data_IF_462284866193
#
_entry.id   IF_462284866193
#
_cell.length_a   1.000
_cell.length_b   1.000
_cell.length_c   1.000
_cell.angle_alpha   90.00
_cell.angle_beta   90.00
_cell.angle_gamma   90.00
#
_symmetry.space_group_name_H-M   'P 1'
#
loop_
_entity.id
_entity.type
_entity.pdbx_description
1 polymer ?
#
# COMPACT_ATOMS: atom_id res chain seq x y z
N UNK A 1 -19.98 -3.31 -17.27
CA UNK A 1 -18.68 -3.05 -16.23
C UNK A 1 -18.48 -3.49 -14.69
N UNK A 2 -19.34 -4.57 -14.04
CA UNK A 2 -19.19 -4.86 -13.06
C UNK A 2 -18.57 -6.06 -12.93
N UNK A 3 -17.40 -6.79 -13.56
CA UNK A 3 -16.87 -7.86 -13.57
C UNK A 3 -15.95 -8.34 -13.69
N UNK A 4 -14.82 -7.23 -13.24
CA UNK A 4 -13.44 -7.07 -13.24
C UNK A 4 -12.59 -6.98 -11.73
N UNK A 5 -13.71 -6.43 -10.90
CA UNK A 5 -13.09 -6.00 -9.90
C UNK A 5 -14.18 -6.89 -8.75
N UNK A 6 -13.61 -7.68 -7.81
CA UNK A 6 -13.95 -8.36 -6.57
C UNK A 6 -13.65 -7.16 -5.19
N UNK A 7 -14.82 -7.17 -4.29
CA UNK A 7 -14.48 -6.16 -3.37
C UNK A 7 -15.03 -6.81 -2.22
N UNK A 8 -14.34 -6.78 -0.81
CA UNK A 8 -14.36 -6.95 0.38
C UNK A 8 -14.65 -5.59 1.01
N UNK A 9 -15.70 -5.78 2.52
CA UNK A 9 -16.07 -4.35 2.50
C UNK A 9 -15.90 -4.25 4.69
N UNK A 10 -15.47 -3.63 5.12
CA UNK A 10 -15.48 -3.71 6.68
C UNK A 10 -15.95 -1.92 6.70
N UNK A 11 -16.33 -1.44 7.79
CA UNK A 11 -16.72 -0.22 8.22
C UNK A 11 -15.73 0.93 7.11
N UNK A 12 -16.36 2.08 6.83
CA UNK A 12 -15.64 2.97 6.17
C UNK A 12 -14.15 3.68 6.85
N UNK A 13 -14.17 3.54 8.36
CA UNK A 13 -12.70 3.87 8.76
C UNK A 13 -11.28 3.16 8.64
N UNK A 14 -11.81 1.91 8.37
CA UNK A 14 -11.33 0.60 7.49
C UNK A 14 -10.15 1.25 6.61
N UNK A 15 -8.99 1.61 6.27
CA UNK A 15 -8.45 1.82 4.83
C UNK A 15 -8.67 0.85 4.01
N UNK A 16 -8.45 1.26 2.50
CA UNK A 16 -8.91 0.74 1.65
C UNK A 16 -8.09 0.57 0.85
N UNK A 17 -7.73 -1.10 0.03
CA UNK A 17 -6.67 -1.25 -0.67
C UNK A 17 -6.85 -1.98 -1.78
N UNK A 18 -6.13 -1.74 -2.88
CA UNK A 18 -6.30 -1.90 -4.52
C UNK A 18 -5.34 -3.15 -4.82
N UNK A 19 -5.69 -4.41 -4.97
CA UNK A 19 -5.07 -5.03 -5.46
C UNK A 19 -5.14 -5.01 -7.27
N UNK A 20 -3.93 -5.21 -8.15
CA UNK A 20 -4.13 -4.88 -9.31
C UNK A 20 -3.81 -6.42 -9.91
N UNK A 21 -3.89 -7.29 -9.07
CA UNK A 21 -3.08 -8.32 -10.04
C UNK A 21 -3.75 -9.65 -9.35
N UNK A 22 -4.61 -10.90 -10.05
CA UNK A 22 -5.74 -11.53 -9.87
C UNK A 22 -4.76 -12.73 -8.96
N UNK A 23 -3.61 -13.27 -9.03
CA UNK A 23 -2.88 -13.86 -8.35
C UNK A 23 -2.02 -13.52 -6.70
N UNK A 24 -2.29 -12.48 -7.06
CA UNK A 24 -2.38 -11.64 -5.36
C UNK A 24 -3.07 -12.13 -4.42
N UNK A 25 -2.46 -13.34 -3.57
CA UNK A 25 -3.14 -13.67 -2.92
C UNK A 25 -2.20 -13.59 -1.35
N UNK A 26 -3.08 -12.17 -0.65
CA UNK A 26 -2.45 -12.23 0.86
C UNK A 26 -3.54 -12.44 2.01
N UNK A 27 -4.04 -12.98 2.62
CA UNK A 27 -5.13 -13.44 3.04
C UNK A 27 -5.64 -12.72 4.22
N UNK A 28 -4.28 -12.08 4.81
CA UNK A 28 -4.48 -11.21 5.87
C UNK A 28 -4.78 -9.37 5.89
N UNK A 29 -4.74 -9.21 4.49
CA UNK A 29 -4.92 -8.41 3.90
C UNK A 29 -6.88 -8.28 4.15
N UNK A 30 -7.51 -8.96 3.35
CA UNK A 30 -8.74 -9.72 3.05
C UNK A 30 -9.37 -9.89 4.79
N UNK A 31 -8.75 -10.04 5.80
CA UNK A 31 -9.24 -10.24 7.18
C UNK A 31 -9.04 -8.35 7.78
N UNK A 32 -8.79 -7.71 7.13
CA UNK A 32 -8.04 -5.92 7.71
C UNK A 32 -8.56 -5.54 7.35
N UNK A 33 -8.69 -5.27 6.33
CA UNK A 33 -8.97 -4.00 4.98
C UNK A 33 -10.24 -4.13 4.01
N UNK A 34 -10.89 -2.97 3.78
CA UNK A 34 -11.76 -2.52 2.28
C UNK A 34 -10.70 -3.12 1.35
N UNK A 35 -10.54 -4.12 0.63
CA UNK A 35 -9.93 -4.84 -0.87
C UNK A 35 -10.89 -4.27 -2.26
N UNK A 36 -10.32 -4.18 -2.85
CA UNK A 36 -10.99 -4.17 -4.01
C UNK A 36 -9.69 -5.20 -4.79
N UNK A 37 -9.72 -5.87 -5.50
CA UNK A 37 -8.90 -6.81 -6.58
C UNK A 37 -9.30 -6.78 -7.64
N UNK A 38 -8.34 -6.73 -8.83
CA UNK A 38 -8.32 -7.05 -9.82
C UNK A 38 -8.61 -8.74 -10.23
N UNK A 39 -9.52 -9.23 -11.47
CA UNK A 39 -9.85 -10.36 -11.10
C UNK A 39 -9.11 -11.15 -12.40
N UNK A 40 -8.72 -10.35 -13.41
CA UNK A 40 -8.23 -10.95 -14.44
C UNK A 40 -6.93 -11.13 -14.53
N UNK A 41 -6.23 -12.66 -15.55
CA UNK A 41 -5.18 -13.08 -15.39
C UNK A 41 -3.86 -12.52 -16.18
N UNK A 42 -4.09 -10.93 -16.26
CA UNK A 42 -3.55 -10.26 -17.10
C UNK A 42 -2.94 -8.71 -15.84
N UNK A 43 -2.31 -7.65 -16.74
CA UNK A 43 -1.84 -6.70 -16.14
C UNK A 43 -3.13 -5.60 -15.70
N UNK A 44 -3.42 -5.12 -14.95
CA UNK A 44 -4.54 -3.85 -14.78
C UNK A 44 -4.61 -2.76 -15.86
N UNK A 45 -5.57 -3.35 -16.93
CA UNK A 45 -5.35 -1.62 -17.37
C UNK A 45 -4.99 -0.39 -17.02
N UNK A 46 -4.15 0.47 -16.98
CA UNK A 46 -3.96 1.94 -16.71
C UNK A 46 -4.98 2.97 -16.62
N UNK A 47 -5.94 3.25 -17.47
CA UNK A 47 -7.11 3.49 -17.11
C UNK A 47 -7.55 3.61 -16.13
N UNK A 48 -8.28 1.61 -16.22
CA UNK A 48 -8.90 1.34 -14.99
C UNK A 48 -8.14 2.15 -13.41
N UNK A 49 -7.05 1.54 -13.69
CA UNK A 49 -6.22 1.90 -12.54
C UNK A 49 -6.20 3.45 -12.15
N UNK A 50 -6.20 4.22 -13.17
CA UNK A 50 -6.81 5.58 -12.60
C UNK A 50 -8.03 6.04 -12.27
N UNK A 51 -8.77 5.19 -12.63
CA UNK A 51 -10.38 5.45 -12.54
C UNK A 51 -10.59 4.80 -10.42
N UNK A 52 -9.70 3.82 -10.53
CA UNK A 52 -10.45 3.24 -9.01
C UNK A 52 -9.38 3.94 -8.09
N UNK A 53 -7.98 4.01 -8.58
CA UNK A 53 -6.81 4.49 -7.24
C UNK A 53 -8.01 6.24 -6.18
N UNK A 54 -8.46 6.66 -6.72
CA UNK A 54 -9.13 8.29 -6.13
C UNK A 54 -9.91 7.50 -4.81
N UNK A 55 -10.64 6.12 -4.76
CA UNK A 55 -11.27 5.13 -3.87
C UNK A 55 -10.44 4.30 -2.89
N UNK A 56 -8.75 4.61 -2.79
CA UNK A 56 -8.35 3.51 -2.26
C UNK A 56 -6.73 4.28 -1.57
N UNK A 57 -6.65 4.19 -0.46
CA UNK A 57 -5.56 4.39 0.46
C UNK A 57 -4.01 4.05 0.19
N UNK A 58 -3.99 2.38 -0.29
CA UNK A 58 -3.13 1.82 -1.08
C UNK A 58 -3.02 1.53 -2.13
N UNK A 59 -1.81 0.64 -2.86
CA UNK A 59 -1.69 -0.44 -4.00
C UNK A 59 -0.48 -0.49 -4.17
N UNK A 60 0.14 -1.73 -5.12
CA UNK A 60 1.17 -1.70 -5.75
C UNK A 60 1.27 -1.86 -7.30
N UNK A 61 1.76 -0.81 -7.91
CA UNK A 61 2.04 0.17 -9.23
C UNK A 61 2.75 0.93 -9.51
N UNK A 62 3.23 0.84 -10.67
CA UNK A 62 3.70 2.52 -11.33
C UNK A 62 3.20 3.04 -10.81
N UNK A 63 4.00 4.42 -10.20
CA UNK A 63 3.82 5.38 -9.35
C UNK A 63 4.10 6.77 -10.05
N UNK A 64 4.09 7.16 -11.38
CA UNK A 64 4.35 8.07 -11.86
C UNK A 64 3.20 9.20 -11.60
N UNK A 65 3.50 10.81 -11.75
CA UNK A 65 3.05 12.36 -12.14
C UNK A 65 1.24 11.97 -12.25
N UNK A 66 1.10 11.39 -13.40
CA UNK A 66 -0.55 10.93 -13.73
C UNK A 66 -0.87 10.75 -12.30
N UNK A 67 -0.74 8.99 -12.25
CA UNK A 67 -1.20 8.34 -11.39
C UNK A 67 -1.02 9.14 -10.10
N UNK A 68 -0.65 10.40 -9.76
CA UNK A 68 -0.30 10.93 -8.10
C UNK A 68 -1.33 12.02 -8.08
N UNK A 69 -1.82 12.24 -9.79
CA UNK A 69 -2.69 13.42 -9.41
C UNK A 69 -4.20 12.86 -9.36
N UNK A 70 -4.40 11.79 -9.70
CA UNK A 70 -5.56 11.06 -9.41
C UNK A 70 -5.64 10.57 -8.14
N UNK A 71 -4.63 9.80 -7.57
CA UNK A 71 -4.58 9.10 -6.01
C UNK A 71 -3.88 10.62 -4.63
N UNK A 72 -5.54 11.29 -4.91
CA UNK A 72 -5.18 12.21 -3.91
C UNK A 72 -5.53 11.59 -2.63
N UNK A 73 -5.72 10.54 -2.10
CA UNK A 73 -5.87 10.06 -0.88
C UNK A 73 -5.09 8.81 -0.58
N UNK A 74 -4.08 8.74 -1.37
CA UNK A 74 -2.82 7.79 -1.03
C UNK A 74 -1.79 8.38 -0.02
N UNK A 75 -1.77 7.60 0.93
CA UNK A 75 -0.43 7.58 1.93
C UNK A 75 0.43 6.81 2.03
N UNK A 76 0.39 5.48 1.32
CA UNK A 76 1.69 4.54 1.50
C UNK A 76 1.22 3.90 0.13
N UNK A 77 2.86 3.73 -0.51
CA UNK A 77 3.63 3.28 -1.86
C UNK A 77 4.27 2.19 -0.93
N UNK A 78 3.96 0.84 -1.10
CA UNK A 78 4.71 -0.17 -0.63
C UNK A 78 4.96 -1.12 -1.76
N UNK A 79 6.20 -0.90 -2.30
CA UNK A 79 6.83 -1.74 -3.40
C UNK A 79 7.32 -3.03 -3.02
N UNK A 80 6.97 -4.34 -3.71
CA UNK A 80 8.15 -5.73 -3.24
C UNK A 80 8.92 -5.54 -4.23
N UNK A 81 10.13 -4.56 -4.49
CA UNK A 81 11.40 -4.62 -5.23
C UNK A 81 12.40 -3.32 -4.30
N UNK A 82 13.51 -3.77 -4.80
CA UNK A 82 14.61 -3.39 -4.06
C UNK A 82 14.88 -1.93 -4.92
N UNK A 83 14.70 -2.24 -6.02
CA UNK A 83 14.69 -0.99 -6.78
C UNK A 83 13.52 -0.09 -7.18
N UNK A 84 13.40 1.46 -6.92
CA UNK A 84 12.70 2.33 -6.78
C UNK A 84 12.31 2.93 -8.29
N UNK A 85 12.44 2.55 -9.43
CA UNK A 85 12.91 3.12 -10.42
C UNK A 85 11.13 3.43 -11.58
N UNK A 86 10.61 2.74 -10.88
CA UNK A 86 8.95 2.57 -11.08
C UNK A 86 8.67 3.34 -10.10
N UNK A 87 8.94 4.43 -9.38
CA UNK A 87 8.29 5.64 -8.54
C UNK A 87 9.13 6.69 -9.04
N UNK A 88 7.94 8.21 -9.36
CA UNK A 88 8.49 9.10 -9.33
C UNK A 88 8.61 9.77 -7.84
N UNK A 89 10.12 9.35 -7.63
CA UNK A 89 10.53 10.16 -5.76
C UNK A 89 9.99 11.58 -5.67
N UNK A 90 10.98 12.16 -6.74
CA UNK A 90 10.44 13.96 -6.91
C UNK A 90 9.24 14.04 -6.78
N UNK A 91 8.19 13.46 -7.73
CA UNK A 91 7.14 14.16 -7.21
C UNK A 91 6.35 13.39 -6.21
N UNK A 92 6.36 12.31 -5.60
CA UNK A 92 6.10 12.09 -4.35
C UNK A 92 6.34 13.20 -3.08
N UNK A 93 7.52 13.56 -3.16
CA UNK A 93 8.21 14.69 -2.61
C UNK A 93 7.54 16.11 -2.06
N UNK A 94 7.22 16.29 -3.70
CA UNK A 94 6.28 17.91 -4.14
C UNK A 94 5.18 17.58 -3.40
N UNK A 95 4.35 16.41 -3.33
CA UNK A 95 3.38 16.02 -2.82
C UNK A 95 2.93 15.50 -1.24
N UNK A 96 3.99 15.64 -0.66
CA UNK A 96 4.40 14.76 0.78
C UNK A 96 3.78 16.20 1.40
N UNK A 97 2.15 15.64 1.80
CA UNK A 97 1.31 16.44 2.73
C UNK A 97 1.69 16.35 4.55
N UNK A 98 0.69 16.05 4.98
CA UNK A 98 1.11 15.84 6.48
C UNK A 98 2.19 14.70 6.69
N UNK A 99 3.09 15.16 8.02
CA UNK A 99 4.21 14.17 8.11
C UNK A 99 3.65 13.17 8.84
N UNK A 100 4.59 11.87 8.58
CA UNK A 100 4.27 10.58 9.51
C UNK A 100 4.34 10.85 10.79
N UNK A 101 4.44 11.99 11.87
CA UNK A 101 4.71 11.88 13.03
C UNK A 101 3.03 11.77 13.41
N UNK A 102 2.71 11.53 14.97
CA UNK A 102 1.34 10.88 15.30
C UNK A 102 0.55 10.04 14.52
N UNK A 103 1.12 9.31 13.37
CA UNK A 103 0.18 9.09 12.33
C UNK A 103 0.75 7.11 13.21
N UNK A 104 0.16 6.15 12.47
CA UNK A 104 -0.21 5.17 12.63
C UNK A 104 0.42 4.33 11.47
N UNK A 105 1.66 3.60 11.78
CA UNK A 105 1.99 2.77 10.09
C UNK A 105 2.00 1.45 10.09
N UNK A 106 1.25 0.79 9.52
CA UNK A 106 1.06 -0.73 9.15
C UNK A 106 2.49 -1.15 8.49
N UNK A 107 2.85 -2.38 8.77
CA UNK A 107 4.16 -2.73 8.03
C UNK A 107 3.54 -4.47 7.85
N UNK A 108 3.86 -5.18 6.72
CA UNK A 108 3.86 -6.65 6.60
C UNK A 108 4.66 -7.40 6.04
N UNK A 109 5.58 -8.26 6.91
CA UNK A 109 7.02 -8.76 7.18
C UNK A 109 7.68 -7.69 8.07
N UNK A 110 8.20 -7.96 9.00
CA UNK A 110 9.44 -7.78 9.56
C UNK A 110 10.74 -8.42 9.61
N UNK A 111 10.78 -9.13 8.72
CA UNK A 111 12.45 -9.53 8.04
C UNK A 111 13.51 -8.26 8.30
N UNK A 112 14.66 -8.54 7.37
CA UNK A 112 15.81 -7.65 7.31
C UNK A 112 15.12 -6.31 6.82
N UNK A 113 14.32 -6.26 5.72
CA UNK A 113 13.99 -4.93 4.65
C UNK A 113 12.85 -4.15 5.83
N UNK A 114 12.02 -5.09 6.31
CA UNK A 114 10.87 -4.65 7.39
C UNK A 114 11.63 -3.83 8.95
N UNK A 115 12.34 -4.43 9.39
CA UNK A 115 13.35 -4.14 10.41
C UNK A 115 13.95 -2.37 10.32
N UNK A 116 15.03 -3.00 9.18
CA UNK A 116 15.57 -1.54 8.35
C UNK A 116 14.74 -0.37 8.07
N UNK A 117 13.69 -0.78 7.60
CA UNK A 117 12.82 0.60 7.86
C UNK A 117 11.90 0.76 8.82
N UNK A 118 11.27 0.11 9.89
CA UNK A 118 10.70 1.01 11.06
C UNK A 118 11.66 1.08 11.81
N UNK A 119 13.17 0.82 11.55
CA UNK A 119 14.18 1.87 12.53
C UNK A 119 14.31 3.12 12.05
N UNK A 120 14.43 3.20 10.48
CA UNK A 120 14.12 4.70 9.81
C UNK A 120 12.76 5.71 10.28
N UNK A 121 11.88 4.77 10.32
CA UNK A 121 10.81 5.17 10.09
C UNK A 121 9.91 5.40 12.09
N UNK A 122 10.59 5.23 13.15
CA UNK A 122 11.20 5.23 14.25
C UNK A 122 11.31 7.27 14.43
N UNK A 123 12.35 7.63 13.65
CA UNK A 123 12.88 8.97 13.66
C UNK A 123 11.95 9.94 12.49
N UNK A 124 11.09 10.07 12.88
CA UNK A 124 9.88 10.27 12.31
C UNK A 124 8.43 10.35 13.11
N UNK A 125 8.69 10.12 14.46
CA UNK A 125 7.90 9.83 15.36
C UNK A 125 6.12 9.70 15.03
N UNK A 126 6.13 8.45 14.50
CA UNK A 126 4.64 7.61 14.39
C UNK A 126 4.29 7.24 15.86
N UNK A 127 2.86 7.53 16.01
CA UNK A 127 2.06 7.58 17.37
C UNK A 127 2.17 5.82 17.01
N UNK A 128 2.35 5.03 16.61
CA UNK A 128 2.29 3.51 16.47
C UNK A 128 2.75 3.10 15.60
N UNK A 129 3.74 2.01 15.33
CA UNK A 129 4.05 1.04 14.23
C UNK A 129 3.39 -0.41 14.78
N UNK A 130 2.51 -0.45 13.69
CA UNK A 130 1.68 -1.85 13.76
C UNK A 130 2.67 -2.83 12.53
N UNK A 131 2.76 -4.47 12.91
CA UNK A 131 3.17 -5.41 11.94
C UNK A 131 2.82 -6.66 12.15
N UNK A 132 2.95 -7.04 11.50
CA UNK A 132 2.53 -8.70 10.98
C UNK A 132 3.47 -9.78 10.58
N UNK A 133 3.75 -10.49 10.58
CA UNK A 133 5.12 -11.66 10.04
C UNK A 133 4.12 -13.16 9.69
N UNK A 134 4.85 -13.77 9.01
CA UNK A 134 4.69 -15.03 9.03
C UNK A 134 4.75 -15.92 10.33
N UNK A 135 6.41 -15.88 10.44
CA UNK A 135 7.16 -16.21 11.74
C UNK A 135 7.46 -14.89 12.82
N UNK A 136 6.56 -14.67 13.95
CA UNK A 136 6.67 -13.30 14.88
C UNK A 136 7.76 -13.65 15.76
N UNK A 137 9.42 -13.39 15.31
CA UNK A 137 10.65 -13.42 15.83
C UNK A 137 11.14 -12.24 15.87
N UNK A 138 10.82 -12.10 16.85
CA UNK A 138 11.93 -10.55 17.30
C UNK A 138 13.18 -10.22 17.83
N UNK A 139 13.51 -11.73 17.73
CA UNK A 139 15.17 -12.50 18.64
C UNK A 139 16.56 -12.48 17.47
N UNK A 140 16.05 -12.30 16.12
CA UNK A 140 17.18 -12.66 15.16
C UNK A 140 18.20 -11.41 15.14
N UNK A 141 19.19 -11.55 15.93
CA UNK A 141 20.38 -10.72 16.00
C UNK A 141 20.94 -10.60 14.26
#
# INVERSE_FOLDING_TARGET
MQQLLRTAKFASTVPSVLVTAQEVIVPRIYERFNVTQFQENKTMPRDLLLKEIPNHDALRDKIDKEFLNHAKKLKLVASMSVGFDHIDIKECKKRCGDGIRNSTIGMIGLGRVGGSVVTKLKSFLPQRIIFTDIKPDLHRK
#
